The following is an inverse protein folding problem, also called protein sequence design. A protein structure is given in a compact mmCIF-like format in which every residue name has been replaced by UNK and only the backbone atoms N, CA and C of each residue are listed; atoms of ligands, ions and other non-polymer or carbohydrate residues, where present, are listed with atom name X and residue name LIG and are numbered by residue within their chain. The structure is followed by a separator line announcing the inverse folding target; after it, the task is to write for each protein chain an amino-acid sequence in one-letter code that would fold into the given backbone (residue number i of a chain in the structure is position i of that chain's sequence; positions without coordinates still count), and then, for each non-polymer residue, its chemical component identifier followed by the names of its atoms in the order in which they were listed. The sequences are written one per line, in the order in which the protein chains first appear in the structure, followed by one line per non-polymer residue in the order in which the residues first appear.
data_IF_220010456531
#
_entry.id   IF_220010456531
#
_cell.length_a   1.000
_cell.length_b   1.000
_cell.length_c   1.000
_cell.angle_alpha   90.00
_cell.angle_beta   90.00
_cell.angle_gamma   90.00
#
_symmetry.space_group_name_H-M   'P 1'
#
loop_
_entity.id
_entity.type
_entity.pdbx_description
1 polymer ?
#
# COMPACT_ATOMS: atom_id res chain seq x y z
N UNK A 1 12.00 -8.58 -0.71
CA UNK A 1 11.59 -7.94 0.13
C UNK A 1 11.71 -8.33 1.58
N UNK A 2 11.90 -7.37 2.54
CA UNK A 2 12.86 -7.28 3.79
C UNK A 2 11.32 -7.84 4.67
N UNK A 3 11.34 -9.22 5.24
CA UNK A 3 10.57 -9.49 6.47
C UNK A 3 11.43 -9.50 7.33
N UNK A 4 10.40 -9.21 8.50
CA UNK A 4 10.81 -9.01 9.88
C UNK A 4 9.54 -10.28 10.91
N UNK A 5 9.60 -10.29 12.18
CA UNK A 5 8.71 -11.18 13.01
C UNK A 5 8.77 -10.20 14.00
N UNK A 6 7.67 -10.15 14.69
CA UNK A 6 8.12 -9.33 15.94
C UNK A 6 8.47 -10.56 17.36
N UNK A 7 9.37 -10.19 18.09
CA UNK A 7 9.67 -11.08 19.01
C UNK A 7 8.70 -10.44 20.49
N UNK A 8 8.63 -11.41 21.22
CA UNK A 8 7.98 -11.43 22.50
C UNK A 8 8.81 -10.34 23.49
N UNK A 9 10.24 -9.74 22.89
CA UNK A 9 10.81 -8.57 23.80
C UNK A 9 10.04 -7.33 23.61
N UNK A 10 9.98 -6.42 24.58
CA UNK A 10 8.92 -5.13 24.91
C UNK A 10 10.25 -4.24 25.58
N UNK A 11 10.54 -2.58 25.58
CA UNK A 11 11.54 -2.33 26.14
C UNK A 11 10.32 -0.76 26.18
N UNK A 12 10.75 -0.38 27.48
CA UNK A 12 10.75 1.15 27.19
C UNK A 12 11.03 1.92 27.05
N UNK A 13 11.71 2.98 26.15
CA UNK A 13 12.40 4.21 25.58
C UNK A 13 12.02 5.29 26.11
N UNK A 14 12.77 6.26 25.81
CA UNK A 14 12.48 7.55 26.07
C UNK A 14 12.56 8.22 24.66
N UNK A 15 11.55 8.85 24.14
CA UNK A 15 11.34 9.61 22.99
C UNK A 15 12.50 10.19 22.16
N UNK A 16 13.04 10.61 23.23
CA UNK A 16 14.13 11.44 22.79
C UNK A 16 15.00 10.68 22.02
N UNK A 17 15.24 9.43 22.78
CA UNK A 17 16.46 8.24 21.86
C UNK A 17 15.68 7.66 21.03
N UNK A 18 14.59 7.83 19.96
CA UNK A 18 14.19 7.32 19.39
C UNK A 18 14.22 7.65 17.77
N UNK A 19 15.26 7.54 17.12
CA UNK A 19 16.25 8.10 15.40
C UNK A 19 15.16 8.12 14.35
N UNK A 20 13.85 7.14 14.36
CA UNK A 20 13.37 7.11 13.34
C UNK A 20 12.04 6.19 13.60
N UNK A 21 11.16 6.09 13.28
CA UNK A 21 9.97 5.20 12.74
C UNK A 21 10.32 4.54 11.70
N UNK A 22 9.99 2.89 11.25
CA UNK A 22 9.60 2.40 10.10
C UNK A 22 8.15 2.13 9.83
N UNK A 23 8.26 2.09 8.68
CA UNK A 23 6.90 1.66 8.06
C UNK A 23 6.89 0.59 8.07
N UNK A 24 6.21 -0.84 8.82
CA UNK A 24 5.85 -2.40 8.89
C UNK A 24 4.28 -2.78 8.84
N UNK A 25 4.44 -3.54 7.74
CA UNK A 25 3.15 -3.58 7.32
C UNK A 25 2.67 -5.36 7.29
N UNK A 26 1.85 -5.67 7.81
CA UNK A 26 1.41 -7.06 7.75
C UNK A 26 1.52 -7.54 6.97
N UNK A 27 2.26 -9.28 6.74
CA UNK A 27 2.59 -9.57 5.48
C UNK A 27 0.89 -10.66 5.52
N UNK A 28 0.06 -9.93 4.84
CA UNK A 28 -1.14 -10.83 5.19
C UNK A 28 -1.54 -12.13 4.06
N UNK A 29 -0.06 -11.60 2.79
CA UNK A 29 0.13 -12.77 1.87
C UNK A 29 0.32 -14.19 2.69
N UNK A 30 1.34 -13.74 3.44
CA UNK A 30 1.84 -15.10 4.41
C UNK A 30 1.36 -15.51 5.70
N UNK A 31 0.34 -14.21 5.95
CA UNK A 31 -0.16 -14.83 7.59
C UNK A 31 -1.76 -14.97 7.31
N UNK A 32 -2.17 -15.80 6.01
CA UNK A 32 -3.40 -15.98 5.87
C UNK A 32 -4.36 -15.25 5.85
N UNK A 33 -4.29 -14.28 6.28
CA UNK A 33 -5.28 -13.45 6.41
C UNK A 33 -6.40 -13.47 5.25
N UNK A 34 -7.71 -12.83 6.08
CA UNK A 34 -9.16 -13.22 5.34
C UNK A 34 -9.23 -12.00 4.93
N UNK A 35 -10.57 -12.20 3.88
CA UNK A 35 -11.56 -10.98 3.68
C UNK A 35 -12.76 -10.84 4.32
N UNK A 36 -13.24 -10.33 5.14
CA UNK A 36 -14.21 -10.31 5.74
C UNK A 36 -15.52 -9.27 5.73
N UNK A 37 -16.22 -9.53 6.19
CA UNK A 37 -17.74 -8.48 5.96
C UNK A 37 -18.00 -8.01 7.12
N UNK A 38 -17.06 -7.76 7.66
CA UNK A 38 -17.05 -7.20 9.10
C UNK A 38 -16.80 -5.34 9.71
N UNK A 39 -16.81 -4.97 8.42
CA UNK A 39 -16.18 -3.47 8.82
C UNK A 39 -17.61 -2.98 8.69
N UNK A 40 -18.33 -1.64 9.89
CA UNK A 40 -19.21 -0.89 10.12
C UNK A 40 -19.13 -0.37 8.64
N UNK A 41 -20.30 0.42 7.68
CA UNK A 41 -20.36 1.61 7.07
C UNK A 41 -20.64 2.58 7.51
N UNK A 42 -20.50 3.88 7.49
CA UNK A 42 -20.62 5.15 8.03
C UNK A 42 -21.41 5.94 6.86
N UNK A 43 -22.71 6.01 7.03
CA UNK A 43 -23.77 7.18 6.37
C UNK A 43 -24.01 7.98 7.10
N UNK A 44 -24.18 9.29 6.93
CA UNK A 44 -24.49 10.19 7.36
C UNK A 44 -23.61 10.64 8.98
N UNK A 45 -22.71 10.13 8.90
CA UNK A 45 -22.57 9.90 10.61
C UNK A 45 -23.29 8.94 11.29
N UNK A 46 -23.80 8.34 10.65
CA UNK A 46 -24.68 6.92 11.43
C UNK A 46 -24.34 5.95 11.08
N UNK A 47 -23.80 4.80 11.65
CA UNK A 47 -23.58 3.47 11.78
C UNK A 47 -24.90 2.74 10.75
N UNK A 48 -24.33 2.01 9.51
CA UNK A 48 -25.05 1.75 8.72
C UNK A 48 -25.35 -0.19 9.11
N UNK A 49 -26.42 -0.58 8.70
CA UNK A 49 -26.18 -2.22 8.78
C UNK A 49 -25.57 -2.64 7.95
N UNK A 50 -25.34 -2.05 6.50
CA UNK A 50 -23.85 -2.41 5.47
C UNK A 50 -22.76 -2.70 5.91
N UNK A 51 -22.47 -3.79 5.94
CA UNK A 51 -20.77 -4.00 6.31
C UNK A 51 -19.76 -4.01 5.31
N UNK A 52 -18.52 -3.76 5.27
CA UNK A 52 -17.39 -3.43 3.69
C UNK A 52 -17.07 -4.31 4.33
N UNK A 53 -16.35 -4.89 3.44
CA UNK A 53 -15.16 -6.12 3.58
C UNK A 53 -14.20 -5.61 3.86
N UNK A 54 -13.27 -5.84 4.43
CA UNK A 54 -12.42 -5.82 5.79
C UNK A 54 -11.24 -7.05 6.15
N UNK A 55 -9.67 -6.73 6.03
CA UNK A 55 -9.06 -7.58 6.24
C UNK A 55 -8.89 -8.04 7.65
N UNK A 56 -9.28 -9.69 8.14
CA UNK A 56 -9.46 -9.82 9.33
C UNK A 56 -7.43 -10.99 9.38
N UNK A 57 -6.47 -10.07 10.47
CA UNK A 57 -5.58 -10.61 10.62
C UNK A 57 -5.20 -12.06 11.27
N UNK A 58 -5.10 -12.85 10.70
CA UNK A 58 -4.85 -13.98 11.79
C UNK A 58 -3.33 -14.35 12.35
N UNK A 59 -2.42 -14.35 11.89
CA UNK A 59 -0.95 -13.96 12.25
C UNK A 59 -0.81 -12.82 12.73
N UNK A 60 -0.18 -12.27 13.56
CA UNK A 60 0.57 -10.88 14.02
C UNK A 60 1.48 -10.80 14.28
N UNK A 61 2.78 -11.90 13.95
CA UNK A 61 4.27 -11.83 14.09
C UNK A 61 4.74 -11.23 12.29
N UNK A 62 4.48 -11.38 11.62
CA UNK A 62 5.18 -11.58 10.28
C UNK A 62 4.96 -10.23 9.78
N UNK A 63 5.46 -9.69 9.28
CA UNK A 63 5.72 -7.70 8.63
C UNK A 63 6.60 -7.93 7.62
N UNK A 64 6.10 -6.95 6.77
CA UNK A 64 7.15 -6.19 5.55
C UNK A 64 7.39 -4.86 5.72
N UNK A 65 8.88 -4.53 5.73
CA UNK A 65 9.02 -3.28 5.88
C UNK A 65 8.89 -2.68 4.43
N UNK A 66 8.05 -1.45 4.54
CA UNK A 66 7.91 -0.54 2.86
C UNK A 66 9.14 0.22 2.68
N UNK A 67 10.19 -0.40 2.25
CA UNK A 67 11.86 -0.02 2.02
C UNK A 67 11.86 1.04 1.20
N UNK A 68 10.63 1.71 0.32
CA UNK A 68 10.83 3.21 -0.25
C UNK A 68 9.89 3.89 0.18
N UNK A 69 9.62 3.72 1.29
CA UNK A 69 8.90 4.80 2.21
C UNK A 69 9.43 6.16 2.32
N UNK A 70 8.86 7.24 1.78
CA UNK A 70 9.14 8.42 1.26
C UNK A 70 9.84 9.26 3.00
N UNK A 71 9.16 8.49 4.26
CA UNK A 71 9.65 9.37 5.18
C UNK A 71 11.10 8.21 5.74
N UNK A 72 12.04 8.98 6.50
CA UNK A 72 13.38 8.13 7.15
C UNK A 72 14.06 7.22 5.70
N UNK A 73 13.54 7.93 5.00
CA UNK A 73 14.53 6.76 3.63
C UNK A 73 15.73 6.47 3.99
N UNK A 74 16.15 7.19 4.59
CA UNK A 74 18.17 6.35 4.98
C UNK A 74 18.16 5.30 5.71
N UNK A 75 17.06 4.90 6.94
CA UNK A 75 16.82 3.97 7.38
C UNK A 75 15.71 2.99 7.01
N UNK A 76 14.60 3.17 6.41
CA UNK A 76 14.09 2.00 5.36
C UNK A 76 15.29 1.43 4.65
N UNK A 77 16.18 2.48 3.70
CA UNK A 77 17.39 1.40 2.94
C UNK A 77 18.04 0.83 3.88
N UNK A 78 18.53 1.17 4.57
CA UNK A 78 19.71 0.80 5.69
C UNK A 78 18.98 -0.59 6.32
N UNK A 79 18.16 -0.63 6.68
CA UNK A 79 17.35 -1.49 7.57
C UNK A 79 16.55 -2.72 6.14
N UNK A 80 16.03 -2.65 5.12
CA UNK A 80 15.76 -3.36 4.15
C UNK A 80 17.19 -4.17 3.66
N UNK A 81 18.31 -4.10 3.95
CA UNK A 81 19.10 -4.47 2.90
C UNK A 81 19.70 -4.49 1.56
N UNK A 82 18.70 -3.34 0.84
CA UNK A 82 18.20 -3.44 -0.17
C UNK A 82 19.72 -2.98 -0.86
N UNK A 83 20.53 -3.80 -1.70
CA UNK A 83 21.41 -2.55 -2.88
C UNK A 83 20.98 -1.93 -3.72
N UNK A 84 21.15 -0.72 -3.72
CA UNK A 84 20.31 0.46 -4.42
C UNK A 84 21.85 0.68 -4.96
N UNK A 85 22.11 0.04 -6.24
CA UNK A 85 22.94 0.79 -7.30
C UNK A 85 22.80 2.37 -7.44
N UNK A 86 23.67 2.95 -8.22
CA UNK A 86 23.91 3.97 -8.65
C UNK A 86 23.92 4.32 -9.83
N UNK A 87 22.60 4.59 -10.33
CA UNK A 87 21.81 4.97 -11.30
C UNK A 87 22.58 5.88 -12.21
N UNK A 88 23.61 5.60 -13.11
CA UNK A 88 24.26 6.27 -14.25
C UNK A 88 23.65 7.55 -14.84
N UNK A 89 23.96 8.92 -15.16
CA UNK A 89 23.52 9.69 -15.69
C UNK A 89 22.93 9.31 -17.27
N UNK A 90 23.60 8.23 -17.87
CA UNK A 90 23.07 7.54 -19.22
C UNK A 90 22.07 6.76 -19.19
N UNK A 91 22.15 5.90 -17.79
CA UNK A 91 20.82 5.16 -17.89
C UNK A 91 19.79 5.91 -17.57
N UNK A 92 19.79 6.80 -16.07
CA UNK A 92 18.68 7.99 -16.67
C UNK A 92 18.33 8.61 -17.64
N UNK A 93 18.76 8.73 -18.81
CA UNK A 93 18.75 9.54 -20.17
C UNK A 93 17.92 8.06 -21.11
N UNK A 94 18.41 6.69 -21.46
CA UNK A 94 17.93 5.86 -21.74
C UNK A 94 16.51 5.24 -21.10
N UNK A 95 16.30 5.43 -20.10
CA UNK A 95 14.88 5.29 -19.28
C UNK A 95 13.96 6.16 -19.90
N UNK A 96 14.77 7.25 -19.59
CA UNK A 96 13.35 8.19 -20.30
C UNK A 96 13.32 8.13 -21.49
N UNK A 97 14.03 7.79 -22.09
CA UNK A 97 13.96 7.89 -23.73
C UNK A 97 13.02 6.69 -24.01
N UNK A 98 13.23 5.43 -23.52
CA UNK A 98 12.43 4.31 -23.69
C UNK A 98 11.02 4.01 -22.96
N UNK A 99 10.60 5.17 -21.52
CA UNK A 99 9.63 5.30 -20.91
C UNK A 99 8.60 6.29 -22.07
N UNK A 100 9.20 7.26 -23.00
CA UNK A 100 8.01 8.05 -23.81
C UNK A 100 8.28 7.64 -25.13
N UNK A 101 8.73 6.51 -25.68
CA UNK A 101 8.66 5.75 -26.57
C UNK A 101 7.60 4.79 -26.44
N UNK A 102 7.62 4.30 -25.09
CA UNK A 102 6.45 3.31 -24.77
C UNK A 102 5.16 4.07 -24.48
N UNK A 103 5.26 5.15 -24.38
CA UNK A 103 3.92 6.03 -23.74
C UNK A 103 3.43 6.79 -25.50
N UNK A 104 4.37 7.21 -26.20
CA UNK A 104 3.55 7.13 -27.78
C UNK A 104 3.21 6.16 -28.37
N UNK A 105 3.77 4.85 -28.37
CA UNK A 105 3.25 3.71 -28.78
C UNK A 105 1.88 3.23 -27.90
N UNK A 106 1.89 3.62 -26.87
CA UNK A 106 0.25 2.99 -26.26
C UNK A 106 -0.98 4.69 -26.67
N UNK A 107 -0.59 5.86 -27.07
CA UNK A 107 -1.24 6.71 -27.79
C UNK A 107 -2.55 5.43 -28.57
N UNK A 108 -2.53 4.96 -29.14
CA UNK A 108 -3.43 4.54 -30.11
C UNK A 108 -4.42 3.86 -29.37
N UNK A 109 -4.02 3.33 -28.27
CA UNK A 109 -4.94 2.27 -27.46
C UNK A 109 -6.18 2.70 -26.52
N UNK A 110 -6.70 3.67 -26.96
CA UNK A 110 -8.04 4.90 -26.66
C UNK A 110 -8.96 3.64 -26.45
N UNK A 111 -9.09 3.33 -25.13
CA UNK A 111 -10.18 2.49 -25.40
C UNK A 111 -9.85 1.65 -23.50
N UNK A 112 -9.29 2.69 -22.30
CA UNK A 112 -9.46 1.32 -21.52
C UNK A 112 -10.81 1.27 -20.99
N UNK A 113 -11.14 -0.30 -21.39
CA UNK A 113 -12.30 -1.02 -21.04
C UNK A 113 -12.62 -1.00 -19.43
N UNK A 114 -12.86 -0.22 -18.95
CA UNK A 114 -13.38 -0.78 -17.73
C UNK A 114 -13.99 -1.42 -17.87
N UNK A 115 -13.92 -2.59 -16.85
CA UNK A 115 -15.53 -3.83 -17.12
C UNK A 115 -16.22 -2.78 -16.68
N UNK A 116 -17.81 -3.02 -17.19
CA UNK A 116 -18.94 -2.35 -16.96
C UNK A 116 -19.29 -3.84 -15.47
N UNK A 117 -18.40 -3.41 -14.73
CA UNK A 117 -19.20 -4.31 -13.21
C UNK A 117 -20.95 -3.98 -13.04
N UNK A 118 -21.35 -4.65 -13.33
CA UNK A 118 -22.88 -4.46 -13.01
C UNK A 118 -23.20 -4.56 -11.85
N UNK A 119 -22.58 -3.26 -11.08
CA UNK A 119 -22.70 -2.90 -9.51
C UNK A 119 -24.57 -1.92 -10.02
N UNK A 120 -25.33 -2.06 -10.12
CA UNK A 120 -26.56 -1.40 -10.21
C UNK A 120 -26.50 -1.32 -8.46
N UNK A 121 -26.19 0.50 -8.45
CA UNK A 121 -26.46 1.58 -7.25
C UNK A 121 -25.77 2.87 -7.81
N UNK A 122 -26.30 3.56 -8.81
CA UNK A 122 -26.37 4.74 -8.71
C UNK A 122 -27.20 5.57 -7.85
N UNK A 123 -27.30 6.10 -7.10
CA UNK A 123 -28.03 6.49 -5.86
C UNK A 123 -28.36 7.59 -7.12
N UNK A 124 -30.00 7.86 -7.07
CA UNK A 124 -30.87 9.10 -7.99
C UNK A 124 -30.55 10.44 -7.69
N UNK A 125 -30.17 11.64 -8.81
CA UNK A 125 -29.28 12.99 -8.05
C UNK A 125 -30.87 13.57 -7.56
N UNK A 126 -31.98 12.76 -7.68
CA UNK A 126 -33.67 13.49 -7.00
C UNK A 126 -33.33 13.49 -5.35
N UNK A 127 -32.38 12.35 -4.91
CA UNK A 127 -31.98 12.35 -3.61
C UNK A 127 -31.67 13.66 -2.77
N UNK A 128 -30.47 14.79 -3.65
CA UNK A 128 -30.15 15.90 -3.23
C UNK A 128 -31.13 17.24 -3.76
N UNK A 129 -32.00 17.41 -3.56
CA UNK A 129 -32.96 18.62 -3.35
C UNK A 129 -32.81 18.63 -1.73
#
# INVERSE_FOLDING_TARGET
MAEFEVTEHSLFVNAKEVLSSLNLQHNCHNGNCQLTKTRVMRVERQDSQVKAMEVTHEDNKKFILNSCSLRAIKFHRRTSGLKLETVEPLQWLNALHDGLNKWKANKKKGKTIFPVSNAATRVDPAFLI
#
